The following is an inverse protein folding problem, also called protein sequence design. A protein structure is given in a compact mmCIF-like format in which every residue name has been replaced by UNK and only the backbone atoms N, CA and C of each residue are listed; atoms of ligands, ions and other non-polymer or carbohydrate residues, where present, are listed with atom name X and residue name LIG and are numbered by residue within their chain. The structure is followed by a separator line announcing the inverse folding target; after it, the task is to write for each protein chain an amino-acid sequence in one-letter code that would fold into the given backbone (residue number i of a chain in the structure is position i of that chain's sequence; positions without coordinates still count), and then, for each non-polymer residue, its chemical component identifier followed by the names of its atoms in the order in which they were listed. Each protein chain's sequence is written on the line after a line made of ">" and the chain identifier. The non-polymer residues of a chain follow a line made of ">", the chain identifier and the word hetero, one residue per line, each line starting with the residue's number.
data_IF_757434546917
#
_entry.id   IF_757434546917
#
_cell.length_a   1.000
_cell.length_b   1.000
_cell.length_c   1.000
_cell.angle_alpha   90.00
_cell.angle_beta   90.00
_cell.angle_gamma   90.00
#
_symmetry.space_group_name_H-M   'P 1'
#
loop_
_entity.id
_entity.type
_entity.pdbx_description
1 polymer ?
#
# COMPACT_ATOMS: atom_id res chain seq x y z
N UNK A 1 -12.75 -5.62 -44.65
CA UNK A 1 -12.43 -4.58 -42.91
C UNK A 1 -12.09 -5.75 -42.04
N UNK A 2 -10.50 -5.95 -41.72
CA UNK A 2 -10.31 -6.41 -40.29
C UNK A 2 -10.96 -5.86 -39.33
N UNK A 3 -11.59 -6.64 -38.42
CA UNK A 3 -12.44 -6.57 -36.94
C UNK A 3 -11.25 -6.68 -36.17
N UNK A 4 -10.75 -5.11 -35.95
CA UNK A 4 -9.91 -5.10 -34.98
C UNK A 4 -10.31 -5.27 -33.28
N UNK A 5 -9.43 -6.84 -33.13
CA UNK A 5 -9.88 -7.37 -31.94
C UNK A 5 -10.03 -6.01 -30.77
N UNK A 6 -10.70 -6.30 -29.49
CA UNK A 6 -10.83 -5.59 -29.05
C UNK A 6 -9.07 -5.98 -27.69
N UNK A 7 -8.09 -5.15 -27.62
CA UNK A 7 -6.75 -5.34 -26.84
C UNK A 7 -7.37 -5.26 -25.29
N UNK A 8 -6.61 -7.04 -25.21
CA UNK A 8 -6.08 -7.54 -24.01
C UNK A 8 -4.97 -6.89 -23.28
N UNK A 9 -5.20 -6.14 -22.12
CA UNK A 9 -4.30 -5.46 -21.59
C UNK A 9 -4.12 -5.92 -19.93
N UNK A 10 -3.30 -6.23 -19.87
CA UNK A 10 -2.42 -6.90 -17.94
C UNK A 10 -1.97 -5.71 -17.70
N UNK A 11 -1.99 -5.55 -16.22
CA UNK A 11 -1.74 -4.45 -15.62
C UNK A 11 -1.06 -4.94 -13.90
N UNK A 12 -0.27 -5.38 -13.91
CA UNK A 12 0.51 -5.85 -12.44
C UNK A 12 0.94 -4.91 -11.49
N UNK A 13 -0.27 -5.29 -10.30
CA UNK A 13 -0.04 -4.09 -9.40
C UNK A 13 -1.87 -2.94 -9.43
N UNK A 14 -2.61 -3.38 -8.01
CA UNK A 14 -3.77 -2.66 -8.45
C UNK A 14 -3.74 -1.29 -7.37
N UNK A 15 -2.61 -1.19 -7.07
CA UNK A 15 -2.07 0.28 -6.55
C UNK A 15 -2.83 1.97 -6.91
N UNK A 16 -2.63 2.92 -6.45
CA UNK A 16 -2.85 4.17 -7.27
C UNK A 16 -2.31 4.40 -9.04
N UNK A 17 -1.44 4.14 -9.35
CA UNK A 17 -0.65 4.12 -10.61
C UNK A 17 -1.17 3.36 -11.57
N UNK A 18 -2.00 2.02 -11.33
CA UNK A 18 -2.59 1.07 -11.96
C UNK A 18 -4.00 0.82 -12.08
N UNK A 19 -4.99 1.79 -10.81
CA UNK A 19 -5.75 2.07 -10.93
C UNK A 19 -6.43 3.48 -12.00
N UNK A 20 -4.98 4.34 -11.79
CA UNK A 20 -5.06 5.25 -12.67
C UNK A 20 -5.08 5.41 -14.25
N UNK A 21 -3.84 4.29 -14.33
CA UNK A 21 -3.79 3.79 -15.76
C UNK A 21 -5.27 3.07 -16.20
N UNK A 22 -6.18 2.28 -15.67
CA UNK A 22 -6.59 1.32 -15.81
C UNK A 22 -8.16 2.68 -16.30
N UNK A 23 -7.89 3.58 -15.76
CA UNK A 23 -9.19 4.34 -16.06
C UNK A 23 -8.82 5.18 -16.92
N UNK A 24 -7.52 5.60 -17.23
CA UNK A 24 -7.24 6.64 -18.45
C UNK A 24 -7.54 5.59 -19.66
N UNK A 25 -7.19 4.05 -19.95
CA UNK A 25 -7.20 3.00 -20.66
C UNK A 25 -8.98 2.83 -20.93
N UNK A 26 -9.20 2.94 -19.70
CA UNK A 26 -11.30 2.94 -20.19
C UNK A 26 -11.76 3.92 -21.29
N UNK A 27 -11.34 4.85 -20.95
CA UNK A 27 -11.57 6.52 -21.40
C UNK A 27 -11.42 6.43 -23.22
N UNK A 28 -9.80 6.00 -23.16
CA UNK A 28 -8.83 5.76 -24.35
C UNK A 28 -9.37 4.97 -25.11
N UNK A 29 -9.45 3.83 -24.78
CA UNK A 29 -9.64 2.31 -25.87
C UNK A 29 -11.05 1.83 -24.98
N UNK A 30 -12.10 2.46 -25.12
CA UNK A 30 -13.35 1.92 -24.91
C UNK A 30 -13.07 0.42 -25.04
N UNK A 31 -13.32 0.02 -26.20
CA UNK A 31 -13.16 -1.48 -26.71
C UNK A 31 -12.27 -2.36 -25.64
N UNK A 32 -11.12 -2.25 -24.99
CA UNK A 32 -10.09 -2.63 -24.49
C UNK A 32 -10.60 -3.44 -23.54
N UNK A 33 -10.11 -4.48 -23.00
CA UNK A 33 -10.56 -5.61 -21.81
C UNK A 33 -9.20 -5.77 -21.25
N UNK A 34 -9.30 -4.73 -19.87
CA UNK A 34 -8.67 -4.78 -18.86
C UNK A 34 -8.32 -5.42 -17.67
N UNK A 35 -7.44 -6.71 -17.30
CA UNK A 35 -7.13 -7.75 -15.94
C UNK A 35 -6.18 -6.90 -15.40
N UNK A 36 -6.21 -6.22 -14.20
CA UNK A 36 -5.62 -6.08 -12.81
C UNK A 36 -5.14 -7.26 -11.98
N UNK A 37 -3.69 -7.59 -12.58
CA UNK A 37 -3.37 -8.38 -11.09
C UNK A 37 -2.64 -7.85 -9.86
N UNK A 38 -2.97 -8.29 -8.71
CA UNK A 38 -2.59 -7.98 -7.99
C UNK A 38 -1.73 -9.60 -6.62
N UNK A 39 -0.57 -9.48 -5.98
CA UNK A 39 -0.18 -10.49 -5.46
C UNK A 39 -1.33 -10.33 -4.07
N UNK A 40 -1.66 -9.20 -3.20
CA UNK A 40 -2.75 -9.38 -2.48
C UNK A 40 -4.21 -9.67 -2.94
N UNK A 41 -4.53 -9.81 -1.84
CA UNK A 41 -6.16 -10.41 -2.00
C UNK A 41 -7.41 -8.90 -2.34
N UNK A 42 -7.11 -7.80 -1.73
CA UNK A 42 -7.47 -6.52 -1.77
C UNK A 42 -6.86 -5.75 -2.88
N UNK A 43 -7.25 -5.02 -3.05
CA UNK A 43 -6.81 -3.90 -4.24
C UNK A 43 -6.25 -2.52 -3.66
N UNK A 44 -5.96 -1.30 -4.04
CA UNK A 44 -5.63 -0.22 -3.44
C UNK A 44 -4.06 -0.03 -3.02
N UNK A 45 -3.29 -1.06 -2.71
CA UNK A 45 -2.11 -0.91 -2.53
C UNK A 45 -1.98 0.14 -1.38
N UNK A 46 -1.12 1.21 -1.67
CA UNK A 46 -0.50 2.10 -0.54
C UNK A 46 -1.32 3.01 0.22
N UNK A 47 -2.82 3.15 -0.98
CA UNK A 47 -3.76 3.87 -0.48
C UNK A 47 -4.26 3.06 1.07
N UNK A 48 -4.71 1.71 0.96
CA UNK A 48 -5.10 0.60 1.83
C UNK A 48 -4.21 0.85 2.96
N UNK A 49 -2.88 0.30 2.32
CA UNK A 49 -1.76 -0.31 3.26
C UNK A 49 -0.31 0.54 4.23
N UNK A 50 -0.70 1.85 3.19
CA UNK A 50 0.63 2.67 3.36
C UNK A 50 0.10 4.15 3.81
N UNK A 51 -1.08 4.74 3.20
CA UNK A 51 -1.42 5.86 4.04
C UNK A 51 -1.92 5.56 5.63
N UNK A 52 -1.57 6.74 6.14
CA UNK A 52 -2.02 7.02 7.67
C UNK A 52 -3.09 6.45 7.95
N UNK A 53 -3.47 5.49 9.29
CA UNK A 53 -5.00 5.06 9.22
C UNK A 53 -6.08 6.03 9.51
N UNK A 54 -5.41 6.97 10.28
CA UNK A 54 -6.65 8.84 10.41
C UNK A 54 -6.28 9.27 9.63
N UNK A 55 -5.75 8.92 8.08
CA UNK A 55 -6.33 9.84 7.15
C UNK A 55 -7.44 9.61 6.08
N UNK A 56 -8.63 9.51 6.57
CA UNK A 56 -9.86 8.70 6.00
C UNK A 56 -10.23 9.87 4.82
N UNK A 57 -9.70 10.80 5.00
CA UNK A 57 -10.02 11.65 3.52
C UNK A 57 -9.19 11.51 2.13
N UNK A 58 -7.80 11.08 2.43
CA UNK A 58 -6.68 10.37 1.63
C UNK A 58 -7.56 9.17 0.96
N UNK A 59 -8.15 8.49 1.82
CA UNK A 59 -8.43 6.92 1.74
C UNK A 59 -9.55 7.09 0.72
N UNK A 60 -10.25 8.03 0.87
CA UNK A 60 -11.96 8.00 0.23
C UNK A 60 -11.37 8.06 -1.45
N UNK A 61 -10.65 8.01 -1.62
CA UNK A 61 -10.39 8.04 -3.20
C UNK A 61 -10.52 6.24 -3.48
N UNK A 62 -10.62 5.36 -2.54
CA UNK A 62 -11.18 4.33 -2.85
C UNK A 62 -12.19 4.04 -3.96
N UNK A 63 -13.41 4.83 -3.19
CA UNK A 63 -14.96 4.43 -3.75
C UNK A 63 -14.92 4.96 -5.31
N UNK A 64 -13.46 6.05 -5.98
CA UNK A 64 -13.23 6.45 -7.40
C UNK A 64 -12.97 4.83 -8.11
N UNK A 65 -11.55 4.28 -7.35
CA UNK A 65 -11.28 3.09 -7.72
C UNK A 65 -12.61 1.84 -7.25
N UNK A 66 -13.47 1.96 -6.64
CA UNK A 66 -13.95 0.33 -6.41
C UNK A 66 -15.19 0.87 -7.99
N UNK A 67 -15.52 1.80 -8.38
CA UNK A 67 -16.22 1.51 -9.73
C UNK A 67 -15.61 1.67 -10.90
N UNK A 68 -14.13 1.53 -10.96
CA UNK A 68 -13.38 1.13 -11.87
C UNK A 68 -13.99 -0.24 -12.31
N UNK A 69 -13.67 -1.01 -10.71
CA UNK A 69 -13.92 -2.69 -10.64
C UNK A 69 -15.24 -3.10 -10.94
N UNK A 70 -16.47 -2.53 -11.18
CA UNK A 70 -18.03 -2.67 -11.60
C UNK A 70 -18.24 -2.64 -13.24
N UNK A 71 -16.82 -1.68 -13.85
CA UNK A 71 -16.78 -1.63 -15.21
C UNK A 71 -16.91 -3.21 -15.70
N UNK A 72 -17.57 -3.66 -16.64
CA UNK A 72 -17.67 -4.81 -17.82
C UNK A 72 -16.48 -5.68 -17.51
N UNK A 73 -15.73 -4.39 -18.65
CA UNK A 73 -14.59 -4.72 -19.76
C UNK A 73 -13.55 -4.29 -18.37
N UNK A 74 -13.30 -4.54 -17.01
CA UNK A 74 -12.21 -4.67 -16.23
C UNK A 74 -12.34 -5.86 -15.12
N UNK A 75 -11.45 -6.90 -15.06
CA UNK A 75 -11.35 -8.06 -14.02
C UNK A 75 -10.11 -7.34 -13.18
N UNK A 76 -10.69 -7.70 -11.87
CA UNK A 76 -9.51 -8.02 -10.73
C UNK A 76 -9.29 -9.29 -9.99
N UNK A 77 -7.23 -9.39 -10.89
CA UNK A 77 -7.56 -10.95 -10.57
C UNK A 77 -6.20 -10.77 -8.64
N UNK A 78 -6.86 -10.84 -7.70
CA UNK A 78 -6.14 -10.52 -6.45
C UNK A 78 -5.73 -12.05 -6.04
N UNK A 79 -4.55 -12.08 -5.26
CA UNK A 79 -3.40 -13.38 -4.60
C UNK A 79 -2.82 -14.06 -6.08
N UNK A 80 -2.77 -12.92 -6.51
CA UNK A 80 -2.02 -13.71 -8.03
C UNK A 80 -0.60 -12.73 -8.35
N UNK A 81 0.93 -13.67 -7.77
CA UNK A 81 2.01 -12.91 -7.99
C UNK A 81 2.70 -13.07 -9.23
N UNK A 82 3.08 -11.98 -9.71
CA UNK A 82 3.94 -12.49 -10.43
C UNK A 82 5.71 -12.64 -10.43
N UNK A 83 5.48 -14.09 -10.99
CA UNK A 83 7.05 -14.53 -10.78
C UNK A 83 6.78 -15.72 -9.85
N UNK A 84 5.62 -16.37 -9.35
CA UNK A 84 5.62 -17.04 -8.57
C UNK A 84 4.27 -17.73 -9.06
N UNK A 85 3.07 -17.23 -9.32
CA UNK A 85 1.70 -18.17 -9.85
C UNK A 85 1.87 -17.78 -11.66
N UNK A 86 2.27 -16.68 -11.96
CA UNK A 86 2.23 -15.70 -13.29
C UNK A 86 3.98 -15.85 -13.76
N UNK A 87 4.37 -16.02 -14.70
CA UNK A 87 5.37 -15.24 -15.49
C UNK A 87 5.38 -13.84 -16.15
N UNK A 88 6.32 -13.77 -16.38
CA UNK A 88 5.85 -12.07 -17.42
C UNK A 88 6.11 -12.54 -19.32
N UNK A 89 6.56 -13.71 -19.22
CA UNK A 89 6.12 -14.30 -20.47
C UNK A 89 4.96 -15.08 -20.59
N UNK A 90 4.22 -15.38 -20.00
CA UNK A 90 3.18 -15.97 -20.28
C UNK A 90 2.01 -14.89 -20.33
N UNK A 91 2.27 -13.85 -19.51
CA UNK A 91 1.22 -12.72 -19.19
C UNK A 91 1.60 -11.49 -21.19
N UNK A 92 2.82 -11.92 -21.07
CA UNK A 92 3.10 -11.32 -22.90
C UNK A 92 2.72 -12.24 -23.70
N UNK A 93 2.44 -13.47 -23.48
CA UNK A 93 1.31 -14.78 -24.32
C UNK A 93 -0.06 -14.20 -24.58
N UNK A 94 -0.34 -13.78 -23.41
CA UNK A 94 -1.65 -13.84 -23.34
C UNK A 94 -2.58 -11.99 -23.59
N UNK A 95 -1.77 -11.28 -23.66
CA UNK A 95 -1.81 -9.85 -23.66
C UNK A 95 -1.02 -9.17 -24.53
N UNK A 96 -1.79 -8.67 -25.32
CA UNK A 96 -1.53 -7.48 -26.26
C UNK A 96 -0.63 -6.69 -25.54
N UNK A 97 -0.49 -6.27 -24.46
CA UNK A 97 0.36 -4.86 -23.52
C UNK A 97 0.21 -5.91 -22.48
N UNK A 98 1.43 -5.75 -21.52
CA UNK A 98 1.55 -6.10 -20.14
C UNK A 98 2.23 -4.19 -19.16
N UNK A 99 1.33 -3.97 -18.35
CA UNK A 99 2.37 -2.79 -17.46
C UNK A 99 2.40 -3.05 -15.93
N UNK A 100 3.97 -2.92 -15.58
CA UNK A 100 3.78 -3.08 -14.65
C UNK A 100 3.48 -1.63 -13.71
N UNK A 101 3.29 -2.11 -12.97
CA UNK A 101 2.43 -1.49 -11.51
C UNK A 101 2.56 -1.36 -10.69
N UNK A 102 3.78 -2.30 -10.20
CA UNK A 102 4.44 -2.57 -8.65
C UNK A 102 4.49 -2.16 -7.52
N UNK A 103 4.73 -1.08 -8.05
CA UNK A 103 4.69 -0.04 -6.54
C UNK A 103 6.35 -0.31 -5.96
N UNK A 104 6.74 0.06 -5.09
CA UNK A 104 7.34 0.15 -3.82
C UNK A 104 7.52 -0.56 -2.74
N UNK A 105 7.77 -1.05 -2.01
CA UNK A 105 7.14 -2.53 -1.26
C UNK A 105 8.25 -2.50 -0.07
N UNK A 106 9.65 -2.24 -0.20
CA UNK A 106 10.41 -2.25 1.20
C UNK A 106 10.71 -0.84 1.60
N UNK A 107 11.12 -0.53 2.90
CA UNK A 107 11.36 0.50 3.60
C UNK A 107 13.00 0.50 2.90
N UNK A 108 13.57 2.22 2.76
CA UNK A 108 14.96 3.14 2.21
C UNK A 108 15.70 1.99 3.61
N UNK A 109 16.72 1.63 2.78
CA UNK A 109 17.87 1.49 4.00
C UNK A 109 18.76 2.49 4.53
N UNK A 110 19.18 2.70 5.66
CA UNK A 110 19.72 3.45 6.07
C UNK A 110 21.11 3.33 6.09
N UNK A 111 22.20 4.28 5.94
CA UNK A 111 23.39 4.10 5.72
C UNK A 111 24.19 4.86 6.98
N UNK A 112 23.69 4.38 7.83
CA UNK A 112 23.97 5.13 9.36
C UNK A 112 25.04 3.94 10.37
N UNK A 113 25.88 4.27 10.79
CA UNK A 113 26.45 3.05 11.82
C UNK A 113 25.22 2.88 12.61
N UNK A 114 25.20 2.02 13.01
CA UNK A 114 23.99 1.01 13.52
C UNK A 114 22.69 0.85 13.59
N UNK A 115 22.29 1.11 11.76
CA UNK A 115 20.85 0.88 10.83
C UNK A 115 20.80 -0.49 11.25
N UNK A 116 21.53 -1.68 11.71
CA UNK A 116 21.20 -3.02 11.48
C UNK A 116 20.59 -3.21 12.89
N UNK A 117 21.09 -2.40 14.18
CA UNK A 117 20.53 -2.45 15.20
C UNK A 117 19.20 -3.07 15.61
N UNK A 118 19.33 -4.05 16.81
CA UNK A 118 17.79 -4.23 17.17
C UNK A 118 17.01 -2.94 17.74
N UNK A 119 15.55 -2.75 17.33
CA UNK A 119 14.92 -1.42 17.60
C UNK A 119 14.77 -0.50 16.78
N UNK A 120 15.73 -0.48 15.38
CA UNK A 120 15.49 0.04 14.02
C UNK A 120 14.49 -0.76 13.57
N UNK A 121 13.63 0.28 13.22
CA UNK A 121 12.62 -0.36 12.42
C UNK A 121 12.35 0.38 11.22
N UNK A 122 12.12 -0.03 10.16
CA UNK A 122 11.61 0.89 9.08
C UNK A 122 9.90 1.32 9.22
N UNK A 123 9.69 2.46 8.71
CA UNK A 123 8.54 3.76 8.57
C UNK A 123 7.51 3.17 8.52
N UNK A 124 7.81 2.17 6.82
CA UNK A 124 6.89 1.78 5.68
C UNK A 124 6.05 0.66 6.87
N UNK A 125 7.02 -0.58 7.53
CA UNK A 125 7.15 -1.42 8.17
C UNK A 125 5.66 -1.46 9.48
N UNK A 126 5.86 -0.04 9.94
CA UNK A 126 5.19 0.26 11.42
C UNK A 126 3.83 0.73 10.20
N UNK A 127 3.78 1.53 9.46
CA UNK A 127 2.91 2.09 9.00
C UNK A 127 1.94 0.61 8.25
N UNK A 128 2.32 -0.01 7.69
CA UNK A 128 1.86 -1.50 7.29
C UNK A 128 0.71 -2.15 8.72
N UNK A 129 1.88 -2.33 9.57
CA UNK A 129 1.46 -2.72 10.34
C UNK A 129 0.46 -2.25 11.15
N UNK A 130 0.38 -1.06 11.31
CA UNK A 130 -1.06 -0.28 11.63
C UNK A 130 -1.95 -0.43 10.33
N UNK A 131 -2.03 -0.71 9.42
CA UNK A 131 -3.02 -0.72 8.15
C UNK A 131 -3.65 -2.25 8.17
N UNK A 132 -3.22 -3.16 8.89
CA UNK A 132 -3.23 -4.82 8.65
C UNK A 132 -2.46 -5.13 7.90
N UNK A 133 -1.35 -4.58 7.00
CA UNK A 133 -0.66 -5.28 6.18
C UNK A 133 -0.51 -6.90 6.02
N UNK A 134 -1.11 -7.69 4.98
CA UNK A 134 -0.95 -9.33 4.71
C UNK A 134 0.28 -9.58 5.32
N UNK A 135 1.17 -8.91 4.94
CA UNK A 135 2.62 -9.35 5.13
C UNK A 135 3.79 -9.20 6.36
N UNK A 136 2.50 -8.04 6.84
CA UNK A 136 3.32 -7.96 8.49
C UNK A 136 2.72 -8.52 9.66
N UNK A 137 3.53 -8.34 10.53
CA UNK A 137 3.28 -8.88 12.08
C UNK A 137 1.76 -8.36 12.74
N UNK A 138 0.78 -9.05 13.20
CA UNK A 138 -0.27 -7.99 13.84
C UNK A 138 0.25 -7.43 14.73
N UNK A 139 1.09 -7.82 15.01
CA UNK A 139 1.31 -6.37 16.41
C UNK A 139 2.57 -6.01 15.61
N UNK A 140 2.69 -4.59 16.45
CA UNK A 140 3.71 -3.50 16.52
C UNK A 140 5.27 -4.37 16.78
N UNK A 141 6.21 -4.07 16.20
CA UNK A 141 7.50 -4.29 16.72
C UNK A 141 7.51 -3.59 18.08
N UNK A 142 8.30 -3.71 19.09
CA UNK A 142 8.62 -2.83 20.50
C UNK A 142 9.04 -1.89 20.17
N UNK A 143 8.68 -0.39 20.56
CA UNK A 143 9.07 0.71 19.52
C UNK A 143 10.24 1.14 21.11
N UNK A 144 9.86 0.99 22.35
CA UNK A 144 10.53 1.27 23.36
C UNK A 144 9.72 2.75 24.21
N UNK A 145 10.10 3.28 25.33
CA UNK A 145 10.13 4.32 25.79
C UNK A 145 10.42 5.57 25.19
N UNK A 146 11.39 5.49 24.59
CA UNK A 146 12.41 6.82 24.03
C UNK A 146 12.22 6.34 22.30
N UNK A 147 11.71 6.96 21.36
CA UNK A 147 11.68 6.95 20.14
C UNK A 147 11.86 8.03 19.80
N UNK A 148 12.76 7.36 18.49
CA UNK A 148 13.70 8.98 17.56
C UNK A 148 13.08 8.08 16.21
N UNK A 149 12.93 9.72 15.49
CA UNK A 149 11.80 9.41 14.09
C UNK A 149 12.97 10.13 12.91
N UNK A 150 13.99 9.19 12.32
CA UNK A 150 14.60 10.42 11.67
C UNK A 150 13.86 10.66 10.01
N UNK A 151 14.03 11.42 9.94
CA UNK A 151 13.23 12.59 8.80
C UNK A 151 12.45 13.17 9.55
N UNK A 152 11.93 14.33 8.87
CA UNK A 152 10.91 15.45 8.66
C UNK A 152 10.11 15.65 7.93
N UNK A 153 10.10 14.18 7.29
CA UNK A 153 8.89 14.31 5.53
C UNK A 153 7.23 13.99 5.98
N UNK A 154 6.15 13.74 5.74
CA UNK A 154 5.34 13.30 5.95
C UNK A 154 4.69 11.99 6.46
N UNK A 155 5.29 10.94 6.13
CA UNK A 155 5.37 9.76 6.81
C UNK A 155 6.15 9.83 8.41
N UNK A 156 7.21 10.51 8.46
CA UNK A 156 7.71 11.17 10.05
C UNK A 156 6.66 11.40 10.80
N UNK A 157 5.67 12.71 9.94
CA UNK A 157 4.77 13.19 10.98
C UNK A 157 3.80 12.73 11.03
N UNK A 158 3.25 11.78 10.60
CA UNK A 158 2.12 10.47 10.60
C UNK A 158 2.42 9.48 11.67
N UNK A 159 3.65 9.23 11.69
CA UNK A 159 4.08 8.32 12.85
C UNK A 159 4.48 9.10 14.16
N UNK A 160 4.62 10.39 14.01
CA UNK A 160 4.83 11.64 14.98
C UNK A 160 3.47 11.28 15.69
N UNK A 161 2.35 11.79 14.50
CA UNK A 161 0.87 12.13 15.15
C UNK A 161 1.00 10.57 15.89
N UNK A 162 0.78 9.30 15.27
CA UNK A 162 0.39 8.14 15.95
C UNK A 162 1.27 8.18 17.25
N UNK A 163 2.20 8.05 17.54
CA UNK A 163 3.00 7.93 18.99
C UNK A 163 2.41 8.89 20.06
N UNK A 164 1.82 10.10 19.86
CA UNK A 164 1.39 10.96 20.66
C UNK A 164 0.19 10.93 20.94
N UNK A 165 -0.70 9.97 20.37
CA UNK A 165 -2.41 10.56 20.32
C UNK A 165 -3.00 9.79 20.96
N UNK A 166 -3.69 9.95 21.92
CA UNK A 166 -4.29 9.34 23.43
C UNK A 166 -5.70 8.08 22.48
N UNK A 167 -6.01 7.17 22.66
CA UNK A 167 -7.00 6.00 22.16
C UNK A 167 -8.57 6.54 21.94
N UNK A 168 -8.90 7.50 22.43
CA UNK A 168 -10.01 8.08 21.20
C UNK A 168 -9.79 8.95 20.30
N UNK A 169 -8.61 9.40 19.88
CA UNK A 169 -8.46 10.39 18.89
C UNK A 169 -8.11 8.75 17.65
N UNK A 170 -8.21 7.95 17.70
CA UNK A 170 -7.99 6.86 16.72
C UNK A 170 -9.31 6.39 16.27
N UNK A 171 -10.68 6.88 17.05
CA UNK A 171 -12.14 5.67 16.84
C UNK A 171 -12.23 6.32 15.68
N UNK A 172 -12.41 7.50 14.87
CA UNK A 172 -12.57 7.59 13.22
C UNK A 172 -11.65 7.07 12.25
N UNK A 173 -10.71 6.21 12.68
CA UNK A 173 -9.41 5.87 11.84
C UNK A 173 -9.94 4.24 11.39
N UNK A 174 -9.10 3.72 10.48
CA UNK A 174 -9.46 2.30 10.20
C UNK A 174 -8.18 1.49 10.59
N UNK A 175 -7.51 2.15 11.27
CA UNK A 175 -6.37 1.40 12.25
C UNK A 175 -6.42 -0.38 12.39
N UNK A 176 -5.51 -1.03 12.88
CA UNK A 176 -5.33 -2.07 12.87
C UNK A 176 -5.98 -2.09 14.58
N UNK A 177 -6.93 -2.60 15.11
CA UNK A 177 -7.27 -2.45 16.82
C UNK A 177 -6.22 -3.28 17.14
N UNK A 178 -5.52 -4.69 17.15
CA UNK A 178 -4.45 -5.51 17.68
C UNK A 178 -3.08 -4.66 17.55
N UNK A 179 -2.67 -4.22 16.52
CA UNK A 179 -1.58 -3.21 16.51
C UNK A 179 -1.78 -2.05 17.31
N UNK A 180 -2.49 -1.52 17.59
CA UNK A 180 -3.15 -0.22 18.35
C UNK A 180 -2.73 -0.47 19.96
N UNK A 181 -3.83 -1.57 20.49
CA UNK A 181 -4.08 -1.99 21.45
C UNK A 181 -2.20 -2.92 22.03
N UNK A 182 -2.02 -3.61 21.37
CA UNK A 182 -0.25 -3.61 21.17
C UNK A 182 0.79 -2.05 21.83
N UNK A 183 0.68 -1.76 21.29
CA UNK A 183 1.22 -0.36 21.12
C UNK A 183 0.69 0.69 22.65
N UNK A 184 -0.35 0.85 22.66
CA UNK A 184 -1.02 1.44 23.83
C UNK A 184 -0.59 0.14 25.06
N UNK A 185 -0.41 -0.56 24.95
CA UNK A 185 0.01 -1.46 26.26
C UNK A 185 1.55 -1.22 26.76
N UNK A 186 2.61 -0.42 26.35
CA UNK A 186 3.90 0.02 26.26
C UNK A 186 3.75 1.11 25.34
N UNK A 187 3.21 2.37 25.50
CA UNK A 187 3.61 3.34 25.05
C UNK A 187 4.55 4.32 24.81
N UNK A 188 5.05 4.79 23.47
CA UNK A 188 6.49 5.98 24.01
C UNK A 188 5.90 6.92 24.89
N UNK A 189 6.86 7.00 26.21
CA UNK A 189 7.02 8.48 27.01
C UNK A 189 7.58 9.07 26.20
N UNK A 190 8.76 9.15 25.13
CA UNK A 190 9.27 10.26 24.81
C UNK A 190 9.93 10.33 23.25
N UNK A 191 8.99 11.08 22.36
CA UNK A 191 9.75 11.40 20.67
C UNK A 191 10.30 12.00 20.42
N UNK A 192 11.31 11.92 19.76
CA UNK A 192 12.08 12.66 19.25
C UNK A 192 12.35 12.68 17.83
N UNK A 193 12.20 13.68 16.72
CA UNK A 193 12.12 13.82 15.36
C UNK A 193 13.42 14.72 15.29
N UNK A 194 14.41 13.72 14.44
CA UNK A 194 15.46 14.37 14.02
C UNK A 194 15.94 14.19 12.40
N UNK A 195 16.37 15.88 12.11
CA UNK A 195 16.35 15.72 10.46
C UNK A 195 17.35 16.61 10.21
N UNK A 196 18.15 16.71 9.05
CA UNK A 196 18.96 17.53 8.75
C UNK A 196 18.88 18.71 8.29
#
# INVERSE_FOLDING_TARGET
>A
MTESLAPHIAIVGSGPSGCYLAQALIRSLPAASITIFDRLASPFGLIRYGVAADHQHTKAITRQFERLFQAANVRFAGNVELGRDLSLEQLREQFDAVILATGLSGDRELTLPGANLPGVVGAGTVTRALNAHPDEAVTLPDLGADVVLIGAGNVSLDLLRFLVKDRSQYDASDISDTALEHYLASPAERVTMASR
#
